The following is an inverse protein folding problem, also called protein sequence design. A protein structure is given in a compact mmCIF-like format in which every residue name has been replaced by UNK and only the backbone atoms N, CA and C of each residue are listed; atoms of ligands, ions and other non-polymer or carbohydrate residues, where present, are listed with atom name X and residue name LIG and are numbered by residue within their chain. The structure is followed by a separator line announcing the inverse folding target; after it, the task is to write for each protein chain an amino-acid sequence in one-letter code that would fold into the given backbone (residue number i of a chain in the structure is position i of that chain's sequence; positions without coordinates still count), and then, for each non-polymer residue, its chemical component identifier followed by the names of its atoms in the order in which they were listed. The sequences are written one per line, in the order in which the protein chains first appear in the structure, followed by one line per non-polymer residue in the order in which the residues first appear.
data_IF_463074141094
#
_entry.id   IF_463074141094
#
_cell.length_a   1.000
_cell.length_b   1.000
_cell.length_c   1.000
_cell.angle_alpha   90.00
_cell.angle_beta   90.00
_cell.angle_gamma   90.00
#
_symmetry.space_group_name_H-M   'P 1'
#
loop_
_entity.id
_entity.type
_entity.pdbx_description
1 polymer ?
#
# COMPACT_ATOMS: atom_id res chain seq x y z
N UNK A 1 -6.17 2.92 20.09
CA UNK A 1 -6.34 3.66 18.96
C UNK A 1 -7.92 3.77 18.41
N UNK A 2 -8.62 4.59 17.87
CA UNK A 2 -10.08 4.91 17.86
C UNK A 2 -10.30 4.13 16.93
N UNK A 3 -11.45 3.71 16.71
CA UNK A 3 -11.63 2.80 15.61
C UNK A 3 -12.38 3.17 14.63
N UNK A 4 -12.44 3.89 13.16
CA UNK A 4 -12.61 4.39 12.07
C UNK A 4 -13.42 3.25 11.50
N UNK A 5 -14.98 3.57 11.10
CA UNK A 5 -15.54 2.89 10.25
C UNK A 5 -15.04 2.89 8.69
N UNK A 6 -14.98 2.26 7.64
CA UNK A 6 -14.35 2.24 6.26
C UNK A 6 -15.70 3.05 6.13
N UNK A 7 -15.28 3.78 5.01
CA UNK A 7 -16.57 4.61 4.26
C UNK A 7 -16.35 3.81 3.07
N UNK A 8 -17.20 3.94 2.35
CA UNK A 8 -17.05 3.49 0.78
C UNK A 8 -17.85 4.26 -0.11
N UNK A 9 -17.09 4.29 -1.03
CA UNK A 9 -17.90 4.81 -2.52
C UNK A 9 -18.23 4.24 -3.52
N UNK A 10 -17.48 4.57 -4.16
CA UNK A 10 -18.65 3.99 -5.61
C UNK A 10 -18.18 3.11 -5.93
N UNK A 11 -19.07 1.94 -6.99
CA UNK A 11 -18.69 0.54 -6.98
C UNK A 11 -17.64 0.11 -7.77
N UNK A 12 -16.23 -0.57 -7.47
CA UNK A 12 -15.10 -0.91 -8.51
C UNK A 12 -15.64 -2.47 -8.21
N UNK A 13 -16.39 -2.79 -9.28
CA UNK A 13 -16.47 -4.16 -8.95
C UNK A 13 -15.83 -5.15 -9.94
N UNK A 14 -14.36 -5.27 -9.80
CA UNK A 14 -13.25 -5.94 -9.85
C UNK A 14 -12.66 -6.15 -8.72
N UNK A 15 -13.30 -6.77 -7.85
CA UNK A 15 -12.52 -6.76 -6.74
C UNK A 15 -13.44 -6.55 -5.56
N UNK A 16 -14.10 -6.02 -5.43
CA UNK A 16 -15.20 -5.33 -4.17
C UNK A 16 -16.09 -5.96 -4.45
N UNK A 17 -16.84 -6.21 -3.10
CA UNK A 17 -18.55 -6.77 -3.56
C UNK A 17 -19.09 -5.62 -3.32
N UNK A 18 -20.58 -5.54 -4.19
CA UNK A 18 -21.14 -4.13 -4.46
C UNK A 18 -21.41 -3.51 -2.99
N UNK A 19 -21.62 -2.42 -2.81
CA UNK A 19 -21.25 -1.51 -2.11
C UNK A 19 -20.19 -1.12 -0.66
N UNK A 20 -18.85 -2.01 -1.66
CA UNK A 20 -17.94 -2.46 -0.58
C UNK A 20 -16.72 -1.81 -1.11
N UNK A 21 -16.81 -0.88 -1.65
CA UNK A 21 -15.57 -0.27 -2.28
C UNK A 21 -15.23 0.57 -1.30
N UNK A 22 -14.08 0.78 -0.60
CA UNK A 22 -13.61 1.64 0.03
C UNK A 22 -13.01 3.21 -0.39
N UNK A 23 -13.83 4.26 0.18
CA UNK A 23 -13.22 5.67 -0.67
C UNK A 23 -12.11 5.80 -0.57
N UNK A 24 -11.65 5.57 0.63
CA UNK A 24 -9.86 5.77 1.03
C UNK A 24 -9.44 4.22 1.30
N UNK A 25 -8.06 4.70 0.53
CA UNK A 25 -7.22 3.84 0.82
C UNK A 25 -5.68 4.29 1.94
N UNK A 26 -4.69 3.20 2.16
CA UNK A 26 -3.72 3.70 3.01
C UNK A 26 -2.89 2.98 2.31
N UNK A 27 -1.80 3.94 1.36
CA UNK A 27 -0.88 3.36 1.23
C UNK A 27 0.72 3.42 1.83
N UNK A 28 1.21 2.56 2.38
CA UNK A 28 2.54 2.90 2.91
C UNK A 28 3.31 1.92 2.39
N UNK A 29 4.58 2.89 1.99
CA UNK A 29 6.23 2.45 1.66
C UNK A 29 6.99 1.96 2.68
N UNK A 30 7.98 0.97 2.42
CA UNK A 30 8.88 0.94 3.12
C UNK A 30 10.19 0.13 2.98
N UNK A 31 11.56 0.94 2.91
CA UNK A 31 12.85 -0.21 2.33
C UNK A 31 12.86 0.15 1.02
N UNK A 32 12.28 1.26 0.24
CA UNK A 32 12.67 1.82 -1.38
C UNK A 32 14.30 2.17 -0.83
N UNK A 33 14.77 1.39 -2.15
CA UNK A 33 16.63 1.43 -2.06
C UNK A 33 16.77 2.71 -2.92
N UNK A 34 16.91 4.38 -3.01
CA UNK A 34 17.33 5.14 -3.88
C UNK A 34 18.41 5.14 -4.79
N UNK A 35 18.32 5.24 -5.78
CA UNK A 35 19.06 5.38 -6.92
C UNK A 35 20.16 6.09 -6.90
N UNK A 36 21.88 6.08 -6.84
CA UNK A 36 22.83 6.67 -7.26
C UNK A 36 22.37 7.76 -7.55
N UNK A 37 22.93 9.12 -6.99
CA UNK A 37 22.60 10.57 -7.99
C UNK A 37 23.75 10.54 -8.83
N UNK A 38 23.26 10.53 -10.37
CA UNK A 38 24.15 10.68 -11.51
C UNK A 38 23.38 11.22 -12.47
N UNK A 39 23.94 13.23 -12.77
CA UNK A 39 24.74 13.23 -12.22
C UNK A 39 24.11 14.03 -10.46
N UNK A 40 24.80 14.42 -9.72
CA UNK A 40 24.13 14.78 -8.54
C UNK A 40 23.10 15.53 -7.98
N UNK A 41 21.88 15.77 -8.43
CA UNK A 41 20.90 15.88 -8.27
C UNK A 41 20.41 16.52 -6.96
N UNK A 42 18.77 17.16 -7.02
CA UNK A 42 18.87 17.23 -5.63
C UNK A 42 18.20 15.84 -4.67
N UNK A 43 18.70 15.91 -3.44
CA UNK A 43 18.65 14.66 -2.81
C UNK A 43 17.26 13.93 -2.49
N UNK A 44 16.26 13.69 -3.57
CA UNK A 44 14.97 13.28 -2.85
C UNK A 44 15.37 12.02 -2.43
N UNK A 45 14.65 11.83 -1.51
CA UNK A 45 14.80 10.47 -0.47
C UNK A 45 13.14 10.33 -0.10
N UNK A 46 13.68 8.59 -0.74
CA UNK A 46 11.99 8.16 -1.06
C UNK A 46 10.98 7.85 0.67
N UNK A 47 9.98 8.10 -0.14
CA UNK A 47 8.99 8.40 1.18
C UNK A 47 8.70 7.11 2.18
N UNK A 48 9.65 6.77 2.67
CA UNK A 48 9.99 5.50 3.38
C UNK A 48 9.09 5.96 4.82
N UNK A 49 8.24 5.31 4.87
CA UNK A 49 7.25 4.82 6.11
C UNK A 49 6.60 5.92 6.39
N UNK A 50 6.36 6.29 5.25
CA UNK A 50 5.00 7.26 5.21
C UNK A 50 4.03 6.60 4.53
N UNK A 51 2.55 6.82 5.52
CA UNK A 51 1.43 6.34 5.17
C UNK A 51 0.71 7.99 3.88
N UNK A 52 0.27 7.32 3.16
CA UNK A 52 -0.63 8.00 1.62
C UNK A 52 -1.94 7.55 1.88
N UNK A 53 -2.89 9.06 1.92
CA UNK A 53 -4.27 8.26 2.07
C UNK A 53 -4.11 8.30 0.88
N UNK A 54 -5.23 7.68 -0.05
CA UNK A 54 -5.62 7.64 -1.60
C UNK A 54 -6.83 7.84 -1.20
N UNK A 55 -7.24 9.15 -2.18
CA UNK A 55 -9.43 8.84 -2.42
C UNK A 55 -9.69 8.44 -3.79
N UNK A 56 -10.75 7.51 -3.70
CA UNK A 56 -11.00 6.89 -5.05
C UNK A 56 -11.83 7.94 -6.19
N UNK A 57 -11.04 7.90 -6.89
CA UNK A 57 -11.61 9.06 -8.64
C UNK A 57 -13.12 8.81 -9.05
N UNK A 58 -13.98 9.85 -8.79
CA UNK A 58 -15.65 9.87 -9.00
C UNK A 58 -15.76 9.68 -10.39
N UNK A 59 -14.67 9.53 -11.28
CA UNK A 59 -14.84 9.16 -12.85
C UNK A 59 -14.65 8.31 -13.01
N UNK A 60 -13.80 7.50 -12.06
CA UNK A 60 -12.89 5.64 -12.33
C UNK A 60 -13.15 5.64 -11.19
N UNK A 61 -14.01 4.50 -10.52
CA UNK A 61 -14.65 3.74 -9.26
C UNK A 61 -13.36 3.27 -9.22
N UNK A 62 -12.45 2.40 -10.04
CA UNK A 62 -11.66 1.52 -9.52
C UNK A 62 -9.74 2.13 -9.39
N UNK A 63 -9.96 3.24 -9.58
CA UNK A 63 -9.10 4.03 -9.19
C UNK A 63 -9.14 4.98 -7.65
N UNK A 64 -7.83 5.12 -7.49
CA UNK A 64 -7.14 5.61 -6.27
C UNK A 64 -6.12 6.61 -6.18
N UNK A 65 -6.24 8.13 -5.75
CA UNK A 65 -5.06 8.79 -6.04
C UNK A 65 -4.69 9.60 -4.70
N UNK A 66 -3.39 9.71 -4.46
CA UNK A 66 -2.49 10.78 -3.51
C UNK A 66 -2.25 11.51 -4.66
N UNK A 67 -2.29 12.55 -4.55
CA UNK A 67 -1.93 14.23 -5.18
C UNK A 67 -1.06 15.39 -4.60
N UNK A 68 -0.69 15.44 -4.31
CA UNK A 68 0.23 16.59 -3.40
C UNK A 68 1.61 16.40 -3.75
N UNK A 69 2.15 17.84 -3.48
CA UNK A 69 3.81 17.69 -3.84
C UNK A 69 4.57 17.86 -2.71
N UNK A 70 5.51 17.01 -3.24
CA UNK A 70 6.33 16.60 -4.33
C UNK A 70 5.79 14.76 -5.15
N UNK A 71 4.66 14.40 -3.84
CA UNK A 71 4.51 13.05 -4.65
C UNK A 71 3.15 12.88 -4.85
N UNK A 72 2.91 12.25 -6.16
CA UNK A 72 1.88 11.29 -6.81
C UNK A 72 1.42 9.81 -6.57
N UNK A 73 0.54 8.90 -5.84
CA UNK A 73 0.69 8.09 -5.48
C UNK A 73 -0.48 7.40 -6.32
N UNK A 74 -0.59 6.56 -6.93
CA UNK A 74 -2.01 6.13 -7.90
C UNK A 74 -1.81 3.92 -7.45
N UNK A 75 -3.10 4.28 -7.05
CA UNK A 75 -3.43 2.67 -7.36
C UNK A 75 -4.39 2.18 -7.98
N UNK A 76 -4.56 1.09 -8.82
CA UNK A 76 -5.59 0.76 -9.90
C UNK A 76 -5.87 -0.49 -9.72
N UNK A 77 -7.41 -0.75 -10.17
CA UNK A 77 -7.76 -2.04 -10.30
C UNK A 77 -7.80 -2.05 -11.72
N UNK A 78 -7.64 -2.97 -12.41
CA UNK A 78 -7.75 -3.28 -14.29
C UNK A 78 -8.65 -4.67 -14.20
N UNK A 79 -9.19 -4.56 -15.22
CA UNK A 79 -10.19 -5.90 -15.89
C UNK A 79 -9.49 -6.50 -16.88
N UNK A 80 -9.24 -7.75 -16.93
CA UNK A 80 -8.96 -8.96 -18.08
C UNK A 80 -7.60 -9.21 -17.96
N UNK A 81 -7.41 -10.59 -17.40
CA UNK A 81 -7.51 -10.78 -15.46
C UNK A 81 -7.80 -9.77 -14.87
N UNK A 82 -8.23 -9.69 -13.96
CA UNK A 82 -7.94 -8.97 -12.66
C UNK A 82 -6.75 -8.81 -12.42
N UNK A 83 -6.26 -7.67 -12.40
CA UNK A 83 -4.97 -7.17 -11.58
C UNK A 83 -5.23 -6.15 -10.98
N UNK A 84 -4.08 -5.74 -9.92
CA UNK A 84 -3.73 -4.12 -9.11
C UNK A 84 -2.38 -3.43 -9.57
N UNK A 85 -2.42 -2.27 -9.74
CA UNK A 85 -1.42 -1.68 -10.19
C UNK A 85 -1.19 -0.23 -8.95
N UNK A 86 0.07 -0.41 -8.72
CA UNK A 86 0.40 0.43 -7.64
C UNK A 86 1.76 0.78 -7.75
N UNK A 87 1.98 2.54 -7.76
CA UNK A 87 3.07 3.42 -8.25
C UNK A 87 3.10 4.79 -7.18
N UNK A 88 4.04 5.22 -6.85
CA UNK A 88 4.68 6.31 -6.61
C UNK A 88 5.77 6.52 -7.25
N UNK A 89 5.39 8.47 -7.73
CA UNK A 89 5.96 9.27 -8.60
C UNK A 89 6.59 10.45 -7.81
N UNK A 90 7.92 11.54 -8.19
CA UNK A 90 7.65 12.69 -7.56
C UNK A 90 7.04 13.36 -9.11
N UNK A 91 6.32 14.51 -8.63
CA UNK A 91 5.86 15.49 -9.86
C UNK A 91 6.65 15.88 -10.36
N UNK A 92 7.61 16.58 -9.14
CA UNK A 92 8.52 17.66 -9.56
C UNK A 92 9.36 17.18 -10.51
N UNK A 93 10.03 16.01 -10.39
CA UNK A 93 10.86 15.53 -11.52
C UNK A 93 10.12 14.42 -12.65
N UNK A 94 9.24 14.07 -12.43
CA UNK A 94 8.40 12.99 -13.07
C UNK A 94 8.65 11.73 -12.46
N UNK A 95 9.99 11.44 -11.95
CA UNK A 95 10.69 10.20 -11.82
C UNK A 95 9.81 9.25 -10.19
N UNK A 96 9.91 8.05 -11.48
CA UNK A 96 9.17 7.09 -10.54
C UNK A 96 10.26 6.16 -9.31
N UNK A 97 9.73 6.23 -8.12
CA UNK A 97 10.21 5.43 -7.04
C UNK A 97 9.93 3.61 -6.73
N UNK A 98 8.76 3.55 -7.14
CA UNK A 98 7.94 2.48 -6.82
C UNK A 98 7.11 1.76 -7.88
N UNK A 99 6.86 1.26 -8.22
CA UNK A 99 5.76 0.16 -9.29
C UNK A 99 5.31 -1.32 -9.41
N UNK A 100 4.51 -1.80 -8.73
CA UNK A 100 3.99 -3.11 -8.91
C UNK A 100 3.04 -3.51 -9.54
N UNK A 101 2.67 -4.42 -9.90
CA UNK A 101 1.25 -4.97 -10.72
C UNK A 101 1.37 -6.97 -10.24
N UNK A 102 0.21 -6.54 -10.07
CA UNK A 102 0.13 -8.17 -9.57
C UNK A 102 -1.29 -8.98 -10.16
N UNK A 103 -1.05 -9.97 -9.87
CA UNK A 103 -2.87 -10.59 -10.75
C UNK A 103 -3.01 -11.15 -9.38
N UNK A 104 -4.36 -10.68 -9.36
CA UNK A 104 -5.88 -10.91 -9.01
C UNK A 104 -6.37 -9.63 -7.95
N UNK A 105 -7.58 -9.96 -7.36
CA UNK A 105 -8.36 -8.59 -6.79
C UNK A 105 -7.79 -7.96 -5.43
N UNK A 106 -7.82 -7.24 -4.84
CA UNK A 106 -7.06 -6.69 -4.06
C UNK A 106 -7.57 -7.35 -2.49
N UNK A 107 -7.05 -7.77 -1.92
CA UNK A 107 -7.21 -8.02 -0.54
C UNK A 107 -6.89 -6.57 0.29
N UNK A 108 -7.62 -7.01 2.17
CA UNK A 108 -7.12 -6.02 2.60
C UNK A 108 -5.81 -5.99 3.44
N UNK A 109 -5.11 -5.41 3.38
CA UNK A 109 -3.69 -4.91 3.49
C UNK A 109 -2.36 -6.12 2.53
N UNK A 110 -2.95 -5.89 1.46
CA UNK A 110 -2.30 -6.34 0.43
C UNK A 110 -0.57 -5.94 0.89
N UNK A 111 0.34 -7.10 0.10
CA UNK A 111 1.91 -6.13 0.30
C UNK A 111 2.22 -6.19 -1.43
N UNK A 112 2.72 -5.26 -1.66
CA UNK A 112 3.22 -5.33 -2.92
C UNK A 112 5.37 -5.26 -3.18
N UNK A 113 5.63 -6.18 -3.83
CA UNK A 113 7.40 -5.97 -4.17
C UNK A 113 7.34 -4.85 -5.54
N UNK A 114 8.43 -3.77 -5.02
CA UNK A 114 8.68 -3.01 -6.39
C UNK A 114 9.16 -4.11 -7.70
N UNK A 115 8.70 -3.67 -8.73
CA UNK A 115 8.89 -4.23 -10.42
C UNK A 115 10.41 -3.54 -10.86
N UNK A 116 10.65 -2.40 -10.28
CA UNK A 116 12.00 -2.00 -10.34
C UNK A 116 13.44 -2.41 -9.88
N UNK A 117 13.84 -2.88 -10.62
CA UNK A 117 15.42 -3.64 -9.46
C UNK A 117 16.45 -3.03 -10.24
N UNK A 118 16.62 -2.03 -11.19
CA UNK A 118 17.47 -1.28 -12.01
C UNK A 118 16.84 0.40 -11.93
N UNK A 119 18.09 1.22 -12.16
CA UNK A 119 18.03 2.80 -12.59
C UNK A 119 17.99 2.91 -13.19
N UNK A 120 17.54 3.77 -13.60
CA UNK A 120 17.41 4.14 -14.79
C UNK A 120 17.19 6.35 -15.07
N UNK A 121 17.35 7.09 -16.22
CA UNK A 121 16.81 8.15 -16.11
C UNK A 121 15.49 8.89 -15.52
N UNK A 122 14.62 7.42 -15.39
CA UNK A 122 13.15 7.70 -15.14
C UNK A 122 12.99 7.14 -13.64
N UNK A 123 13.81 6.61 -13.32
CA UNK A 123 13.52 5.11 -12.05
C UNK A 123 14.57 5.63 -10.87
N UNK A 124 14.30 6.30 -10.01
CA UNK A 124 15.08 6.96 -9.09
C UNK A 124 14.61 6.31 -7.12
N UNK A 125 13.89 4.85 -7.43
CA UNK A 125 13.83 4.39 -6.67
C UNK A 125 13.91 2.81 -7.33
N UNK A 126 14.63 1.62 -6.55
CA UNK A 126 14.60 0.32 -7.10
C UNK A 126 14.18 -0.44 -5.63
N UNK A 127 13.83 -1.76 -5.72
CA UNK A 127 13.20 -2.82 -4.16
C UNK A 127 12.26 -1.54 -3.61
N UNK A 128 12.21 -2.50 -2.39
CA UNK A 128 11.29 -2.00 -1.61
C UNK A 128 9.59 -3.02 -1.60
N UNK A 129 9.26 -2.50 -0.72
CA UNK A 129 7.38 -2.75 -0.06
C UNK A 129 6.64 -1.89 -0.06
N UNK A 130 5.26 -1.97 -0.35
CA UNK A 130 4.16 -0.84 -0.11
C UNK A 130 3.29 -2.30 0.56
N UNK A 131 2.45 -1.45 1.16
CA UNK A 131 1.27 -2.02 1.42
C UNK A 131 0.03 -1.44 1.66
N UNK A 132 -0.83 -1.68 1.28
CA UNK A 132 -2.21 -1.30 1.06
C UNK A 132 -3.37 -1.58 1.83
N UNK A 133 -3.84 -0.60 2.72
CA UNK A 133 -5.35 -0.82 3.14
C UNK A 133 -6.11 0.02 3.17
N UNK A 134 -7.44 -0.15 3.83
CA UNK A 134 -8.73 0.18 3.56
C UNK A 134 -8.82 1.13 4.73
N UNK A 135 -8.41 0.83 5.95
CA UNK A 135 -8.10 1.37 7.37
C UNK A 135 -6.94 1.77 8.16
N UNK A 136 -7.21 3.13 8.21
CA UNK A 136 -6.06 3.76 9.07
C UNK A 136 -5.16 3.23 10.32
N UNK A 137 -6.20 2.36 10.99
CA UNK A 137 -5.45 1.82 12.31
C UNK A 137 -4.68 0.75 11.32
N UNK A 138 -4.53 -0.22 10.69
CA UNK A 138 -4.25 -0.93 9.89
C UNK A 138 -2.79 -0.79 9.75
N UNK A 139 -2.80 0.70 9.23
CA UNK A 139 -1.08 1.53 9.11
C UNK A 139 -0.26 1.56 10.48
N UNK A 140 -1.23 2.06 11.34
CA UNK A 140 -0.46 2.39 12.58
C UNK A 140 -0.14 0.85 13.50
N UNK A 141 -0.56 -0.22 13.31
CA UNK A 141 -0.28 -1.02 13.87
C UNK A 141 1.18 -1.65 13.06
N UNK A 142 0.97 -1.52 11.76
CA UNK A 142 2.19 -1.82 11.02
C UNK A 142 3.24 -1.12 11.16
N UNK A 143 3.01 -0.16 11.33
CA UNK A 143 3.96 1.47 12.09
C UNK A 143 4.69 0.52 13.15
N UNK A 144 3.59 -0.05 14.27
CA UNK A 144 4.17 0.09 15.67
C UNK A 144 5.03 -1.40 15.67
N UNK A 145 4.92 -2.26 14.67
CA UNK A 145 5.41 -3.59 14.54
C UNK A 145 6.80 -3.34 14.08
N UNK A 146 7.19 -1.93 13.49
CA UNK A 146 8.56 -1.60 12.99
C UNK A 146 9.14 -2.88 12.58
N UNK A 147 8.65 -3.45 10.74
CA UNK A 147 9.39 -4.40 10.03
C UNK A 147 10.04 -4.09 9.62
N UNK A 148 11.41 -4.18 10.07
CA UNK A 148 12.79 -4.52 9.82
C UNK A 148 12.46 -5.85 8.53
N UNK A 149 13.39 -6.11 7.90
CA UNK A 149 13.61 -7.04 6.56
C UNK A 149 12.97 -8.44 6.73
N UNK A 150 11.85 -8.68 6.75
CA UNK A 150 11.69 -9.97 6.66
C UNK A 150 10.65 -10.48 5.29
N UNK A 151 11.59 -11.21 4.53
CA UNK A 151 10.90 -11.16 3.09
C UNK A 151 9.57 -12.16 3.35
N UNK A 152 9.30 -12.82 4.44
CA UNK A 152 8.40 -12.99 4.73
C UNK A 152 7.31 -12.97 6.40
N UNK A 153 6.53 -12.39 5.64
CA UNK A 153 5.55 -11.51 6.66
C UNK A 153 4.01 -12.26 6.12
N UNK A 154 3.56 -12.89 6.68
CA UNK A 154 1.77 -13.05 6.16
C UNK A 154 0.55 -12.24 7.59
N UNK A 155 0.19 -11.11 6.34
CA UNK A 155 -0.76 -10.80 7.36
C UNK A 155 -2.43 -11.53 6.88
N UNK A 156 -2.84 -11.75 8.15
CA UNK A 156 -4.14 -12.26 8.09
C UNK A 156 -5.53 -11.33 9.10
N UNK A 157 -6.01 -11.19 8.34
CA UNK A 157 -7.69 -10.16 9.08
C UNK A 157 -8.50 -10.93 9.16
N UNK A 158 -8.91 -11.60 10.63
CA UNK A 158 -10.26 -12.03 10.81
C UNK A 158 -11.63 -11.56 11.26
N UNK A 159 -12.46 -10.97 10.42
CA UNK A 159 -13.47 -10.26 11.33
C UNK A 159 -13.65 -11.29 12.38
N UNK A 160 -14.91 -11.23 13.47
CA UNK A 160 -15.52 -12.69 14.59
C UNK A 160 -16.68 -11.84 14.57
N UNK A 161 -17.45 -12.66 14.40
CA UNK A 161 -18.92 -12.88 14.86
C UNK A 161 -19.87 -11.74 15.71
N UNK A 162 -18.67 -10.71 16.37
CA UNK A 162 -18.75 -9.76 17.54
C UNK A 162 -18.48 -8.65 16.97
N UNK A 163 -17.58 -8.41 15.73
CA UNK A 163 -17.64 -7.39 14.53
C UNK A 163 -16.13 -6.90 15.26
N UNK A 164 -15.27 -7.93 16.23
CA UNK A 164 -14.09 -7.72 16.69
C UNK A 164 -13.13 -8.00 15.40
N UNK A 165 -11.78 -7.02 14.93
CA UNK A 165 -11.03 -6.79 14.50
C UNK A 165 -9.92 -8.04 14.61
N UNK A 166 -9.44 -8.92 14.10
CA UNK A 166 -8.47 -9.70 14.77
C UNK A 166 -7.21 -9.48 13.79
N UNK A 167 -6.22 -9.29 14.26
CA UNK A 167 -4.75 -8.84 13.06
C UNK A 167 -4.19 -9.83 13.62
N UNK A 168 -3.24 -11.19 12.42
CA UNK A 168 -2.61 -11.78 12.82
C UNK A 168 -1.60 -11.36 11.76
N UNK A 169 0.02 -11.56 12.25
CA UNK A 169 1.12 -11.47 11.58
C UNK A 169 2.21 -12.41 12.01
N UNK A 170 2.40 -13.06 11.00
CA UNK A 170 3.12 -14.36 11.00
C UNK A 170 4.69 -13.71 10.23
N UNK A 171 5.63 -14.02 11.29
CA UNK A 171 7.01 -14.19 10.76
C UNK A 171 7.65 -15.63 10.01
N UNK A 172 7.44 -15.46 8.96
CA UNK A 172 8.07 -17.06 7.91
C UNK A 172 8.71 -17.55 8.73
N UNK A 173 10.07 -16.65 8.73
CA UNK A 173 11.24 -17.18 9.28
C UNK A 173 11.98 -17.73 10.19
N UNK A 174 10.65 -17.24 11.41
CA UNK A 174 11.30 -18.21 12.61
C UNK A 174 9.25 -18.26 13.26
N UNK A 175 8.39 -18.55 12.40
CA UNK A 175 6.91 -18.67 12.91
C UNK A 175 6.22 -17.78 14.00
N UNK A 176 7.11 -16.80 14.45
CA UNK A 176 6.10 -15.95 15.65
C UNK A 176 5.12 -15.62 15.07
N UNK A 177 4.12 -15.70 15.65
CA UNK A 177 2.65 -15.39 15.51
C UNK A 177 2.55 -14.05 16.58
N UNK A 178 2.32 -12.91 15.70
CA UNK A 178 1.84 -11.77 16.89
C UNK A 178 0.54 -11.49 16.66
N UNK A 179 -0.27 -12.12 17.26
CA UNK A 179 -1.80 -12.05 17.55
C UNK A 179 -2.34 -10.80 18.24
N UNK A 180 -2.66 -9.50 17.82
CA UNK A 180 -3.26 -8.78 18.63
C UNK A 180 -5.12 -8.90 18.19
N UNK A 181 -5.59 -8.94 20.07
CA UNK A 181 -6.83 -8.72 20.06
C UNK A 181 -7.25 -7.45 20.23
N UNK A 182 -7.91 -6.67 19.41
CA UNK A 182 -8.11 -5.38 19.48
C UNK A 182 -9.48 -5.48 20.43
N UNK A 183 -9.27 -4.66 21.65
CA UNK A 183 -10.75 -4.26 22.08
C UNK A 183 -10.73 -2.96 22.36
N UNK A 184 -12.58 -2.50 22.06
CA UNK A 184 -12.81 -0.93 21.90
C UNK A 184 -12.89 -0.30 22.70
#
# INVERSE_FOLDING_TARGET
MKDEPIEYGDDCLLGFDPDKTPKYLYARFSKIVKCPDLPPGPNFVPPNDRVFKLTQDEEVPCRWAYESSPWYVEFDVYSGPVRTVLYIRNMLSGTWYFSANEVGPPDEGIVYNSTYYTCTTLVWGIEGIAIVSWTPQATDILKLINMEKARDLFMELRPREDGKLVYKFCRLQDATNIAILFEP
#
